data_IF_571692128490
#
_entry.id   IF_571692128490
#
_cell.length_a   1.000
_cell.length_b   1.000
_cell.length_c   1.000
_cell.angle_alpha   90.00
_cell.angle_beta   90.00
_cell.angle_gamma   90.00
#
_symmetry.space_group_name_H-M   'P 1'
#
loop_
_entity.id
_entity.type
_entity.pdbx_description
1 polymer ?
#
# COMPACT_ATOMS: atom_id res chain seq x y z
N UNK A 1 -9.52 47.75 -25.22
CA UNK A 1 -9.65 47.37 -23.97
C UNK A 1 -9.06 45.45 -24.56
N UNK A 2 -7.62 45.11 -24.09
CA UNK A 2 -7.61 43.79 -25.20
C UNK A 2 -8.33 43.39 -23.98
N UNK A 3 -9.39 42.53 -24.68
CA UNK A 3 -9.21 41.25 -23.81
C UNK A 3 -8.40 39.84 -24.07
N UNK A 4 -8.05 40.06 -22.76
CA UNK A 4 -6.88 38.41 -22.41
C UNK A 4 -7.60 37.44 -22.89
N UNK A 5 -8.10 36.76 -23.72
CA UNK A 5 -8.43 35.60 -23.76
C UNK A 5 -7.98 34.37 -23.56
N UNK A 6 -7.66 34.11 -22.02
CA UNK A 6 -7.53 33.00 -21.05
C UNK A 6 -8.35 31.53 -21.89
N UNK A 7 -7.37 30.66 -21.90
CA UNK A 7 -7.95 29.07 -22.56
C UNK A 7 -8.12 28.48 -21.28
N UNK A 8 -9.67 28.08 -20.94
CA UNK A 8 -9.86 27.58 -19.30
C UNK A 8 -9.53 26.02 -20.07
N UNK A 9 -8.25 25.59 -18.93
CA UNK A 9 -8.18 23.86 -19.01
C UNK A 9 -8.51 23.45 -17.58
N UNK A 10 -8.96 22.21 -17.63
CA UNK A 10 -9.41 21.25 -16.44
C UNK A 10 -8.36 20.15 -16.50
N UNK A 11 -8.25 19.76 -15.00
CA UNK A 11 -7.03 19.66 -14.83
C UNK A 11 -7.80 18.33 -14.06
N UNK A 12 -7.99 16.98 -14.11
CA UNK A 12 -8.18 15.65 -13.00
C UNK A 12 -7.12 15.13 -12.50
N UNK A 13 -6.84 15.82 -11.19
CA UNK A 13 -5.66 14.59 -10.73
C UNK A 13 -6.02 13.63 -10.27
N UNK A 14 -4.91 11.94 -10.55
CA UNK A 14 -4.86 11.11 -10.16
C UNK A 14 -4.85 11.04 -8.65
N UNK A 15 -5.23 10.42 -7.33
CA UNK A 15 -4.94 10.52 -6.07
C UNK A 15 -3.58 9.35 -5.92
N UNK A 16 -3.71 8.76 -7.04
CA UNK A 16 -2.20 8.14 -7.02
C UNK A 16 -1.45 7.27 -7.98
N UNK A 17 -0.21 7.66 -8.04
CA UNK A 17 0.71 6.67 -9.24
C UNK A 17 1.89 6.08 -8.93
N UNK A 18 2.21 5.18 -9.49
CA UNK A 18 3.49 4.69 -9.34
C UNK A 18 4.45 4.95 -10.12
N UNK A 19 5.68 4.83 -9.91
CA UNK A 19 6.54 5.31 -10.64
C UNK A 19 7.86 4.25 -10.79
N UNK A 20 8.44 3.73 -11.85
CA UNK A 20 9.51 3.80 -12.05
C UNK A 20 11.07 4.24 -11.26
N UNK A 21 11.53 3.67 -10.65
CA UNK A 21 13.61 4.34 -10.51
C UNK A 21 13.46 4.87 -11.47
N UNK A 22 14.44 6.34 -11.16
CA UNK A 22 14.67 7.21 -12.32
C UNK A 22 13.73 7.64 -13.37
N UNK A 23 13.01 7.77 -13.11
CA UNK A 23 11.55 8.02 -13.88
C UNK A 23 11.16 9.40 -13.77
N UNK A 24 11.17 10.04 -14.54
CA UNK A 24 10.37 11.32 -14.58
C UNK A 24 8.69 11.25 -14.66
N UNK A 25 8.00 12.01 -14.13
CA UNK A 25 6.38 12.36 -14.24
C UNK A 25 6.34 13.65 -14.81
N UNK A 26 5.30 13.23 -16.04
CA UNK A 26 4.54 14.60 -16.53
C UNK A 26 2.98 14.69 -16.22
N UNK A 27 2.85 15.40 -16.60
CA UNK A 27 0.88 15.76 -16.17
C UNK A 27 0.69 14.64 -16.74
N UNK A 28 0.53 14.14 -18.06
CA UNK A 28 -0.16 13.30 -18.66
C UNK A 28 -0.14 12.11 -17.88
N UNK A 29 0.75 11.82 -16.92
CA UNK A 29 0.60 10.67 -16.58
C UNK A 29 0.15 10.51 -15.02
N UNK A 30 -0.32 11.55 -14.77
CA UNK A 30 -1.28 11.55 -13.55
C UNK A 30 -2.53 12.55 -13.45
N UNK A 31 -2.74 13.15 -14.53
CA UNK A 31 -3.78 14.10 -14.72
C UNK A 31 -4.32 13.77 -16.47
N UNK A 32 -6.00 13.77 -16.24
CA UNK A 32 -6.52 14.06 -17.04
C UNK A 32 -6.79 15.57 -18.08
N UNK A 33 -6.26 16.14 -18.64
CA UNK A 33 -6.11 17.40 -19.11
C UNK A 33 -7.46 17.56 -20.14
N UNK A 34 -8.33 18.33 -19.76
CA UNK A 34 -9.40 18.98 -20.79
C UNK A 34 -8.86 20.09 -20.96
N UNK A 35 -9.17 20.44 -22.07
CA UNK A 35 -8.53 22.04 -22.86
C UNK A 35 -9.39 22.04 -24.17
N UNK A 36 -10.50 23.16 -25.12
CA UNK A 36 -10.64 23.47 -26.04
C UNK A 36 -9.68 23.46 -27.25
N UNK A 37 -8.44 23.91 -26.68
CA UNK A 37 -7.65 23.69 -27.76
C UNK A 37 -6.20 22.68 -27.63
N UNK A 38 -6.30 22.24 -28.59
CA UNK A 38 -5.41 20.42 -28.65
C UNK A 38 -4.55 20.80 -28.43
N UNK A 39 -3.70 22.40 -29.16
CA UNK A 39 -2.37 22.87 -28.93
C UNK A 39 -1.84 22.96 -27.35
N UNK A 40 -2.76 23.58 -27.09
CA UNK A 40 -2.44 24.37 -25.22
C UNK A 40 -2.55 22.65 -24.85
N UNK A 41 -3.48 21.80 -25.06
CA UNK A 41 -3.29 20.59 -23.80
C UNK A 41 -2.25 19.76 -24.28
N UNK A 42 -2.26 19.81 -25.51
CA UNK A 42 -0.72 18.67 -25.35
C UNK A 42 0.76 19.52 -24.87
N UNK A 43 0.76 20.77 -25.05
CA UNK A 43 1.73 21.61 -24.04
C UNK A 43 1.50 21.17 -22.69
N UNK A 44 0.52 21.45 -22.31
CA UNK A 44 0.18 21.12 -20.97
C UNK A 44 0.58 19.76 -20.39
N UNK A 45 -0.19 18.87 -21.12
CA UNK A 45 0.43 17.52 -20.92
C UNK A 45 1.87 16.83 -21.11
N UNK A 46 2.67 17.93 -21.64
CA UNK A 46 4.06 17.36 -21.53
C UNK A 46 5.05 18.12 -20.41
N UNK A 47 4.17 18.92 -19.48
CA UNK A 47 4.99 19.56 -18.88
C UNK A 47 5.48 18.76 -17.66
N UNK A 48 6.74 18.65 -17.09
CA UNK A 48 7.03 17.93 -16.15
C UNK A 48 7.23 17.83 -14.73
N UNK A 49 6.50 17.50 -14.30
CA UNK A 49 6.03 18.04 -12.65
C UNK A 49 7.04 17.03 -11.41
N UNK A 50 7.88 16.19 -11.80
CA UNK A 50 8.55 15.30 -11.34
C UNK A 50 10.05 15.16 -11.65
N UNK A 51 10.61 15.07 -10.64
CA UNK A 51 12.09 14.21 -11.12
C UNK A 51 12.56 12.79 -10.77
N UNK A 52 12.26 12.02 -11.13
CA UNK A 52 12.47 10.54 -10.51
C UNK A 52 14.07 10.04 -9.25
N UNK A 53 13.48 9.54 -8.63
CA UNK A 53 14.84 9.16 -7.69
C UNK A 53 14.92 7.59 -7.60
N UNK A 54 16.36 7.24 -7.60
CA UNK A 54 16.87 6.34 -7.54
C UNK A 54 16.62 4.94 -6.57
N UNK A 55 15.97 6.08 -5.46
CA UNK A 55 15.48 4.67 -4.04
C UNK A 55 14.21 4.66 -4.26
N UNK A 56 13.84 3.62 -3.70
CA UNK A 56 12.38 2.79 -3.51
C UNK A 56 11.65 3.81 -1.82
N UNK A 57 10.41 4.52 -2.47
CA UNK A 57 10.41 5.33 -1.33
C UNK A 57 8.47 6.06 -1.61
N UNK A 58 7.98 6.62 -0.55
CA UNK A 58 7.15 7.31 -0.87
C UNK A 58 7.12 8.93 -1.06
N UNK A 59 6.55 9.36 -2.04
CA UNK A 59 6.90 11.00 -2.27
C UNK A 59 5.45 10.90 -2.51
N UNK A 60 5.25 13.06 -2.68
CA UNK A 60 4.38 13.18 -3.44
C UNK A 60 4.50 14.64 -3.94
N UNK A 61 3.50 14.71 -4.93
CA UNK A 61 2.93 16.07 -5.77
C UNK A 61 2.32 16.68 -5.07
N UNK A 62 2.48 18.00 -4.48
CA UNK A 62 1.16 19.17 -4.11
C UNK A 62 0.47 19.40 -5.67
N UNK A 63 -0.99 19.88 -5.59
CA UNK A 63 -1.42 20.36 -6.86
C UNK A 63 -1.24 21.59 -7.27
N UNK A 64 -1.20 22.34 -5.78
CA UNK A 64 -0.60 24.01 -6.36
C UNK A 64 0.73 23.83 -7.04
N UNK A 65 1.91 23.31 -6.51
CA UNK A 65 3.19 23.14 -6.99
C UNK A 65 2.96 22.51 -8.92
N UNK A 66 1.71 21.72 -9.17
CA UNK A 66 1.37 21.30 -10.42
C UNK A 66 0.93 22.49 -11.67
N UNK A 67 -0.34 23.70 -10.51
CA UNK A 67 -0.45 24.28 -11.44
C UNK A 67 0.65 25.41 -11.94
N UNK A 68 1.79 25.85 -10.53
CA UNK A 68 2.52 26.50 -10.82
C UNK A 68 3.75 25.96 -12.07
N UNK A 69 3.54 24.84 -12.00
CA UNK A 69 4.53 24.45 -13.31
C UNK A 69 4.01 24.73 -14.38
N UNK A 70 2.85 24.48 -14.55
CA UNK A 70 2.26 24.51 -15.78
C UNK A 70 1.97 25.93 -16.52
N UNK A 71 1.25 26.79 -15.58
CA UNK A 71 1.60 28.64 -15.60
C UNK A 71 3.07 28.98 -15.99
N UNK A 72 3.99 28.59 -15.36
CA UNK A 72 5.00 28.94 -15.91
C UNK A 72 6.00 28.21 -17.61
N UNK A 73 4.99 27.49 -17.88
CA UNK A 73 5.60 26.71 -19.26
C UNK A 73 4.24 26.73 -19.96
N UNK A 74 2.86 27.71 -20.10
CA UNK A 74 2.12 27.73 -20.91
C UNK A 74 1.43 29.38 -20.75
N UNK A 75 1.83 29.96 -21.29
CA UNK A 75 1.10 31.41 -21.23
C UNK A 75 -0.64 31.21 -22.16
N UNK A 76 -1.29 32.35 -20.92
CA UNK A 76 -2.71 32.90 -21.78
C UNK A 76 -3.98 31.51 -21.24
N UNK A 77 -3.40 30.53 -19.86
CA UNK A 77 -4.53 29.85 -19.64
C UNK A 77 -5.08 30.33 -18.22
N UNK A 78 -5.89 29.78 -17.98
CA UNK A 78 -6.52 29.74 -16.50
C UNK A 78 -6.82 28.38 -16.33
N UNK A 79 -6.22 27.58 -14.98
CA UNK A 79 -6.45 26.22 -14.51
C UNK A 79 -7.45 26.31 -13.55
N UNK A 80 -8.15 24.97 -13.90
CA UNK A 80 -9.16 25.20 -12.70
C UNK A 80 -8.80 23.23 -12.52
N UNK A 81 -8.20 23.25 -11.40
CA UNK A 81 -8.15 21.82 -10.66
C UNK A 81 -9.16 21.16 -10.37
N UNK A 82 -9.59 19.70 -10.63
CA UNK A 82 -10.37 18.69 -10.06
C UNK A 82 -9.98 17.20 -9.91
N UNK A 83 -10.92 17.05 -8.64
CA UNK A 83 -10.14 16.35 -7.70
C UNK A 83 -9.32 15.87 -6.53
N UNK A 84 -8.48 15.41 -6.00
CA UNK A 84 -7.41 15.51 -4.71
C UNK A 84 -6.29 16.39 -4.81
N UNK A 85 -6.37 17.56 -4.02
CA UNK A 85 -5.67 18.29 -3.89
C UNK A 85 -4.12 17.91 -3.91
N UNK A 86 -3.48 16.68 -3.36
CA UNK A 86 -1.97 16.07 -3.58
C UNK A 86 -2.43 14.61 -4.58
N UNK A 87 -1.32 14.44 -4.98
CA UNK A 87 -0.64 12.94 -5.82
C UNK A 87 0.37 12.12 -4.91
N UNK A 88 -0.16 10.87 -4.55
CA UNK A 88 0.81 10.20 -3.75
C UNK A 88 1.44 9.29 -4.73
N UNK A 89 2.64 9.79 -4.59
CA UNK A 89 3.45 8.63 -5.41
C UNK A 89 4.48 7.65 -4.78
N UNK A 90 4.18 6.77 -5.64
CA UNK A 90 4.85 4.83 -5.39
C UNK A 90 5.86 4.80 -6.20
N UNK A 91 7.46 5.15 -5.46
CA UNK A 91 8.36 5.03 -6.47
C UNK A 91 8.79 3.30 -6.03
N UNK A 92 8.91 2.40 -7.34
CA UNK A 92 9.29 0.95 -6.56
C UNK A 92 10.37 0.88 -8.12
N UNK A 93 10.90 -0.08 -7.27
CA UNK A 93 11.77 -0.75 -8.48
C UNK A 93 11.38 -2.15 -9.53
N UNK A 94 11.82 -2.19 -10.19
CA UNK A 94 11.56 -3.44 -11.08
C UNK A 94 11.96 -4.99 -10.56
N UNK A 95 10.93 -5.24 -9.78
CA UNK A 95 11.46 -6.67 -8.87
C UNK A 95 12.00 -7.73 -10.36
N UNK A 96 13.29 -7.23 -10.22
CA UNK A 96 13.80 -8.91 -11.26
C UNK A 96 13.68 -10.23 -10.42
N UNK A 97 13.09 -10.77 -10.40
CA UNK A 97 12.42 -11.95 -9.79
C UNK A 97 13.38 -13.03 -10.61
N UNK A 98 14.06 -13.84 -10.45
CA UNK A 98 14.21 -15.39 -11.32
C UNK A 98 13.27 -16.26 -11.12
N UNK A 99 12.46 -16.53 -12.04
CA UNK A 99 11.28 -17.56 -12.03
C UNK A 99 11.19 -18.50 -10.67
N UNK A 100 12.51 -18.79 -10.94
CA UNK A 100 13.11 -19.88 -9.84
C UNK A 100 12.78 -19.64 -8.51
N UNK A 101 12.91 -18.00 -8.19
CA UNK A 101 12.94 -17.68 -6.60
C UNK A 101 11.30 -17.59 -6.22
N UNK A 102 11.20 -17.08 -7.21
CA UNK A 102 9.58 -17.07 -7.37
C UNK A 102 8.40 -18.04 -6.59
N UNK A 103 8.95 -19.24 -7.75
CA UNK A 103 7.98 -20.43 -7.11
C UNK A 103 8.25 -20.68 -6.51
N UNK A 104 10.22 -21.07 -5.83
CA UNK A 104 10.15 -21.46 -4.36
C UNK A 104 8.89 -20.70 -3.10
N UNK A 105 9.02 -19.42 -3.79
CA UNK A 105 8.95 -18.36 -2.52
C UNK A 105 6.76 -18.53 -2.72
N UNK A 106 6.34 -18.93 -3.29
CA UNK A 106 4.79 -19.39 -3.91
C UNK A 106 4.76 -20.76 -3.19
N UNK A 107 5.47 -21.77 -3.33
CA UNK A 107 5.37 -23.14 -2.66
C UNK A 107 5.71 -23.04 -1.32
N UNK A 108 6.60 -22.44 -0.75
CA UNK A 108 6.98 -21.99 0.84
C UNK A 108 5.71 -21.44 1.50
N UNK A 109 4.99 -20.53 0.96
CA UNK A 109 3.60 -20.16 1.42
C UNK A 109 2.41 -20.84 1.28
N UNK A 110 2.38 -21.82 0.38
CA UNK A 110 1.44 -22.69 0.07
C UNK A 110 1.47 -23.29 0.86
N UNK A 111 2.69 -24.10 1.70
CA UNK A 111 2.68 -24.98 2.80
C UNK A 111 2.53 -24.93 3.85
N UNK A 112 3.03 -23.32 4.02
CA UNK A 112 2.47 -22.20 5.58
C UNK A 112 0.68 -22.16 5.84
N UNK A 113 0.61 -22.15 4.60
CA UNK A 113 -0.94 -21.79 4.60
C UNK A 113 -1.71 -23.31 4.17
N UNK A 114 -1.44 -24.48 3.91
CA UNK A 114 -1.66 -25.90 3.72
C UNK A 114 -2.36 -25.85 5.18
N UNK A 115 -0.22 -26.72 5.93
CA UNK A 115 -0.47 -26.81 7.03
C UNK A 115 -0.88 -25.83 8.35
N UNK A 116 -0.96 -24.57 8.06
CA UNK A 116 -1.67 -23.53 8.98
C UNK A 116 -3.17 -23.75 8.66
N UNK A 117 -4.26 -23.61 7.71
CA UNK A 117 -5.38 -24.09 7.62
C UNK A 117 -5.49 -25.45 7.96
N UNK A 118 -4.79 -26.84 8.10
CA UNK A 118 -5.05 -27.73 8.58
C UNK A 118 -5.13 -28.25 9.58
N UNK A 119 -3.99 -27.15 10.56
CA UNK A 119 -3.88 -27.10 11.95
C UNK A 119 -5.58 -26.11 12.75
N UNK A 120 -6.11 -25.62 12.16
CA UNK A 120 -6.67 -25.01 12.03
C UNK A 120 -8.19 -25.22 12.18
N UNK A 121 -8.09 -26.17 11.32
CA UNK A 121 -9.75 -27.06 11.30
C UNK A 121 -9.70 -28.33 12.56
N UNK A 122 -8.45 -28.69 12.41
CA UNK A 122 -8.61 -29.93 13.63
C UNK A 122 -8.80 -29.11 15.20
N UNK A 123 -8.21 -27.82 15.46
CA UNK A 123 -8.74 -26.90 16.56
C UNK A 123 -9.74 -26.75 16.43
N UNK A 124 -10.94 -26.11 15.29
CA UNK A 124 -11.58 -25.81 15.06
C UNK A 124 -12.78 -27.39 15.74
N UNK A 125 -12.49 -28.46 14.99
CA UNK A 125 -13.13 -29.83 15.43
C UNK A 125 -12.82 -30.32 16.69
N UNK A 126 -11.62 -29.68 17.40
CA UNK A 126 -11.06 -30.80 18.84
C UNK A 126 -12.12 -28.68 19.91
N UNK A 127 -13.15 -28.06 19.48
CA UNK A 127 -13.42 -27.20 20.37
C UNK A 127 -13.03 -25.95 20.62
N UNK A 128 -11.87 -25.66 19.99
CA UNK A 128 -10.86 -24.64 20.26
C UNK A 128 -10.15 -25.33 21.28
N UNK A 129 -10.00 -26.35 21.41
CA UNK A 129 -8.89 -27.06 22.34
C UNK A 129 -7.42 -27.08 21.94
N UNK A 130 -6.35 -26.37 22.36
CA UNK A 130 -5.06 -26.23 21.37
C UNK A 130 -4.07 -27.74 21.37
N UNK A 131 -4.00 -27.85 23.16
CA UNK A 131 -3.93 -29.16 23.91
C UNK A 131 -4.30 -30.33 23.15
N UNK A 132 -5.25 -30.22 22.94
CA UNK A 132 -5.73 -31.48 22.30
C UNK A 132 -5.44 -31.66 20.55
N UNK A 133 -5.71 -31.00 20.33
CA UNK A 133 -5.26 -30.65 18.55
C UNK A 133 -3.68 -30.37 18.42
N UNK A 134 -3.49 -30.56 19.15
CA UNK A 134 -1.65 -30.96 18.95
C UNK A 134 -1.22 -32.40 19.22
N UNK A 135 -1.90 -32.75 20.03
CA UNK A 135 -2.29 -34.47 20.99
C UNK A 135 -2.71 -34.97 19.50
N UNK A 136 -3.74 -34.81 18.84
CA UNK A 136 -4.18 -35.56 17.54
C UNK A 136 -3.57 -35.36 16.87
N UNK A 137 -2.70 -34.11 16.77
CA UNK A 137 -1.35 -33.95 14.92
C UNK A 137 -0.39 -34.93 15.51
N UNK A 138 0.06 -34.66 16.43
CA UNK A 138 1.29 -36.02 17.05
C UNK A 138 1.11 -37.47 16.94
N UNK A 139 -0.10 -37.77 17.46
CA UNK A 139 -0.60 -38.91 17.38
C UNK A 139 -0.95 -39.28 15.83
N UNK A 140 -1.52 -38.16 14.88
CA UNK A 140 -1.34 -38.43 13.19
C UNK A 140 -0.10 -39.22 12.53
N UNK A 141 0.43 -38.64 13.07
CA UNK A 141 1.93 -38.01 12.37
C UNK A 141 2.79 -39.28 12.87
N UNK A 142 3.04 -39.72 14.36
CA UNK A 142 3.36 -40.65 15.12
C UNK A 142 2.98 -41.67 15.79
N UNK A 143 1.85 -42.01 15.43
CA UNK A 143 0.97 -43.34 15.80
C UNK A 143 1.01 -43.27 17.31
N UNK A 144 1.97 -42.15 18.24
CA UNK A 144 2.12 -42.60 19.52
C UNK A 144 1.57 -41.51 20.41
N UNK A 145 0.25 -42.10 20.76
CA UNK A 145 -0.88 -40.96 21.82
C UNK A 145 0.56 -40.42 23.13
N UNK A 146 0.46 -39.57 23.16
CA UNK A 146 1.28 -38.77 24.49
C UNK A 146 0.65 -37.62 24.80
N UNK A 147 0.11 -37.07 25.91
CA UNK A 147 -0.07 -35.97 26.31
C UNK A 147 1.24 -34.89 26.32
N UNK A 148 0.66 -33.55 25.97
CA UNK A 148 1.76 -32.68 26.05
C UNK A 148 2.66 -32.80 25.22
N UNK A 149 2.75 -33.09 23.92
CA UNK A 149 4.15 -33.12 23.17
C UNK A 149 4.57 -32.43 22.89
N UNK A 150 5.98 -32.17 24.12
CA UNK A 150 6.63 -30.95 23.64
C UNK A 150 7.22 -30.36 22.32
N UNK A 151 7.83 -31.83 21.82
CA UNK A 151 8.22 -31.75 20.49
C UNK A 151 7.22 -31.01 19.39
N UNK A 152 6.49 -30.80 19.64
CA UNK A 152 5.06 -30.13 18.77
C UNK A 152 5.27 -28.91 19.28
N UNK A 153 4.93 -28.35 20.91
CA UNK A 153 4.36 -27.53 21.56
C UNK A 153 5.47 -26.53 21.43
N UNK A 154 6.98 -27.00 21.62
CA UNK A 154 7.82 -25.66 21.19
C UNK A 154 8.10 -24.84 20.39
N UNK A 155 8.08 -25.99 19.14
CA UNK A 155 8.50 -25.07 17.61
C UNK A 155 6.94 -24.55 17.53
N UNK A 156 5.94 -24.27 17.59
CA UNK A 156 4.68 -23.88 17.46
C UNK A 156 4.82 -22.50 17.98
N UNK A 157 5.03 -22.47 19.09
CA UNK A 157 5.33 -21.32 19.98
C UNK A 157 6.03 -20.70 19.82
N UNK A 158 7.56 -21.24 19.20
CA UNK A 158 8.35 -20.10 18.98
C UNK A 158 8.10 -19.80 17.65
N UNK A 159 7.47 -20.24 16.58
CA UNK A 159 7.00 -19.86 15.47
C UNK A 159 5.98 -18.72 15.38
N UNK A 160 5.02 -18.89 15.94
CA UNK A 160 3.79 -17.99 16.53
C UNK A 160 4.33 -16.82 16.91
N UNK A 161 5.02 -16.73 18.35
CA UNK A 161 5.44 -15.61 18.55
C UNK A 161 6.24 -14.63 17.63
N UNK A 162 7.37 -15.43 16.79
CA UNK A 162 8.28 -14.96 15.17
C UNK A 162 7.27 -14.88 14.35
N UNK A 163 6.21 -14.88 13.87
CA UNK A 163 5.47 -14.95 12.68
C UNK A 163 4.54 -13.92 13.38
N UNK A 164 4.14 -13.62 14.57
CA UNK A 164 3.43 -12.87 15.26
C UNK A 164 4.70 -11.51 15.27
N UNK A 165 5.67 -11.34 15.75
CA UNK A 165 6.98 -10.48 15.95
C UNK A 165 7.03 -10.00 14.30
N UNK A 166 7.41 -10.88 13.49
CA UNK A 166 7.56 -10.39 11.95
C UNK A 166 6.44 -9.74 11.36
N UNK A 167 5.01 -10.36 11.39
CA UNK A 167 3.93 -9.41 10.60
C UNK A 167 3.59 -7.99 11.13
N UNK A 168 4.09 -7.64 13.02
CA UNK A 168 3.62 -6.14 13.14
C UNK A 168 4.45 -5.55 12.91
N UNK A 169 6.26 -6.36 13.09
CA UNK A 169 7.20 -5.36 12.92
C UNK A 169 7.65 -5.24 11.19
N UNK A 170 7.57 -4.43 10.88
CA UNK A 170 7.68 -3.66 9.20
C UNK A 170 9.28 -3.77 8.96
N UNK A 171 10.17 -4.17 9.97
CA UNK A 171 11.66 -4.10 10.16
C UNK A 171 11.91 -5.20 9.09
N UNK A 172 11.50 -6.19 9.34
CA UNK A 172 11.62 -7.62 8.07
C UNK A 172 11.50 -7.32 6.84
N UNK A 173 10.68 -6.43 6.41
CA UNK A 173 10.38 -6.32 4.67
C UNK A 173 11.52 -5.69 4.28
N UNK A 174 11.67 -6.20 3.32
CA UNK A 174 12.75 -6.79 2.41
C UNK A 174 13.20 -5.10 1.23
N UNK A 175 11.97 -4.71 1.35
CA UNK A 175 11.57 -3.50 0.50
C UNK A 175 11.26 -1.98 0.97
N UNK A 176 12.60 -0.89 0.97
CA UNK A 176 12.73 0.35 1.92
C UNK A 176 11.18 1.04 1.75
N UNK A 177 10.39 0.73 0.85
CA UNK A 177 9.43 1.42 0.83
C UNK A 177 8.30 0.63 1.61
N UNK A 178 8.57 -0.11 1.57
CA UNK A 178 7.28 -1.30 2.81
C UNK A 178 7.88 -0.69 3.96
N UNK A 179 9.05 -0.77 4.68
CA UNK A 179 9.50 0.06 5.47
C UNK A 179 8.87 1.11 5.94
N UNK A 180 8.12 1.90 4.90
CA UNK A 180 7.89 3.11 4.97
C UNK A 180 5.76 3.30 5.47
N UNK A 181 5.18 1.93 5.34
CA UNK A 181 4.28 2.03 5.64
C UNK A 181 4.12 1.79 6.88
N UNK A 182 3.21 1.99 7.47
CA UNK A 182 2.70 2.18 8.70
C UNK A 182 1.95 0.33 9.25
N UNK A 183 2.43 0.35 10.09
CA UNK A 183 2.20 -0.83 10.47
C UNK A 183 0.70 -1.76 10.60
N UNK A 184 0.29 -2.70 10.74
CA UNK A 184 -1.10 -3.14 11.10
C UNK A 184 -1.29 -2.32 12.35
N UNK A 185 -0.84 -2.38 13.06
CA UNK A 185 -1.19 -2.38 14.63
C UNK A 185 -1.34 -0.61 14.65
N UNK A 186 -0.69 0.06 14.10
CA UNK A 186 -0.59 1.44 14.04
C UNK A 186 -1.74 2.25 12.79
N UNK A 187 -1.74 1.08 11.46
CA UNK A 187 -2.97 1.81 10.69
C UNK A 187 -4.26 1.40 11.86
N UNK A 188 -4.30 0.67 12.97
CA UNK A 188 -5.94 0.35 13.36
C UNK A 188 -5.74 1.28 14.80
N UNK A 189 -4.82 2.42 15.24
CA UNK A 189 -4.75 2.89 16.64
C UNK A 189 -4.83 4.12 15.66
N UNK A 190 -4.42 4.14 14.32
CA UNK A 190 -5.19 5.88 13.69
C UNK A 190 -6.11 5.94 13.37
N UNK A 191 -6.73 4.55 12.66
CA UNK A 191 -8.12 4.30 12.32
C UNK A 191 -9.09 4.64 13.62
N UNK A 192 -9.08 3.82 14.81
CA UNK A 192 -9.32 3.99 16.36
C UNK A 192 -9.52 5.43 16.45
N UNK A 193 -8.52 6.34 16.55
CA UNK A 193 -8.61 7.62 17.01
C UNK A 193 -9.32 8.50 16.63
N UNK A 194 -9.42 8.74 14.59
CA UNK A 194 -10.08 9.34 13.91
C UNK A 194 -11.31 8.62 14.21
N UNK A 195 -12.21 7.84 14.38
CA UNK A 195 -13.40 6.92 14.59
C UNK A 195 -13.46 7.64 16.03
N UNK A 196 -13.09 7.72 17.01
CA UNK A 196 -13.28 8.63 18.22
C UNK A 196 -13.49 10.42 18.14
N UNK A 197 -12.53 10.36 17.19
CA UNK A 197 -13.09 12.14 16.64
C UNK A 197 -14.16 12.47 16.10
N UNK A 198 -14.19 11.21 14.96
CA UNK A 198 -15.30 11.69 14.07
C UNK A 198 -16.70 11.50 14.84
N UNK A 199 -16.88 10.66 16.04
CA UNK A 199 -17.91 10.33 16.82
C UNK A 199 -17.88 11.96 17.72
N UNK A 200 -17.00 12.28 18.08
CA UNK A 200 -16.99 13.37 19.16
C UNK A 200 -17.68 14.63 18.07
N UNK A 201 -17.15 14.76 17.07
CA UNK A 201 -17.43 15.89 16.64
C UNK A 201 -19.30 15.72 16.04
N UNK A 202 -19.57 14.93 15.51
CA UNK A 202 -20.83 14.29 15.28
C UNK A 202 -21.98 14.34 16.39
N UNK A 203 -21.57 14.38 17.95
CA UNK A 203 -22.33 14.36 18.99
C UNK A 203 -22.20 15.86 19.41
N UNK A 204 -21.39 16.92 19.21
CA UNK A 204 -21.21 18.24 19.28
C UNK A 204 -22.13 18.72 18.04
N UNK A 205 -22.33 18.34 17.03
CA UNK A 205 -22.77 19.07 15.93
C UNK A 205 -25.04 18.66 16.16
N UNK A 206 -25.25 17.43 16.97
CA UNK A 206 -26.40 17.43 17.46
C UNK A 206 -26.88 18.03 18.53
N UNK A 207 -26.17 18.40 19.42
CA UNK A 207 -26.47 20.17 20.57
C UNK A 207 -26.29 21.05 19.62
#
# INVERSE_FOLDING_TARGET
MIAIVNEQVYIKLDTKYAVDLNTHVYVEDVAEVYCKDESIKKKVKRVKIYTGRDEESYDYIPGDKIIKKILEAVDNIDINLIGGPDILLEIKGREDSSGILQFLKIAFVMLVLFFGAGAALINFYEDVNMSGSIEKIYYFITGVKKENPLIMTIPLSIGTGLGMFAFFSRIFSLSKRRRQEPGPLEMELYLYDKDIEDNILNDLKKN
#
